data_IF_886158816400
#
_entry.id   IF_886158816400
#
_cell.length_a   1.000
_cell.length_b   1.000
_cell.length_c   1.000
_cell.angle_alpha   90.00
_cell.angle_beta   90.00
_cell.angle_gamma   90.00
#
_symmetry.space_group_name_H-M   'P 1'
#
loop_
_entity.id
_entity.type
_entity.pdbx_description
1 polymer ?
#
# COMPACT_ATOMS: atom_id res chain seq x y z
N UNK A 1 -0.14 -12.87 1.42
CA UNK A 1 -0.42 -11.16 1.91
C UNK A 1 0.40 -10.20 2.15
N UNK A 2 1.42 -10.82 2.82
CA UNK A 2 2.74 -10.43 3.20
C UNK A 2 3.27 -8.91 2.21
N UNK A 3 3.62 -9.49 1.17
CA UNK A 3 3.83 -8.36 0.00
C UNK A 3 2.92 -7.29 -0.04
N UNK A 4 1.75 -7.56 -0.13
CA UNK A 4 0.75 -6.26 -0.47
C UNK A 4 0.92 -5.71 0.97
N UNK A 5 0.96 -6.37 2.03
CA UNK A 5 1.57 -5.04 3.59
C UNK A 5 2.79 -4.65 3.59
N UNK A 6 3.80 -5.29 2.50
CA UNK A 6 5.06 -4.52 2.45
C UNK A 6 4.68 -3.63 1.70
N UNK A 7 4.15 -3.24 0.50
CA UNK A 7 4.00 -1.78 -0.50
C UNK A 7 2.95 -1.62 -0.05
N UNK A 8 2.47 -1.74 1.05
CA UNK A 8 1.08 -0.64 1.93
C UNK A 8 2.09 0.32 3.13
N UNK A 9 2.76 -0.56 3.83
CA UNK A 9 4.12 -0.21 4.45
C UNK A 9 5.01 0.71 4.33
N UNK A 10 5.71 0.91 3.11
CA UNK A 10 6.58 1.38 1.99
C UNK A 10 5.73 2.62 1.61
N UNK A 11 4.64 2.51 0.94
CA UNK A 11 4.13 3.86 0.40
C UNK A 11 3.00 4.50 1.28
N UNK A 12 2.39 4.05 2.56
CA UNK A 12 1.91 4.85 3.82
C UNK A 12 3.40 5.45 4.30
N UNK A 13 4.66 4.91 4.76
CA UNK A 13 5.52 5.65 5.16
C UNK A 13 6.15 6.69 4.74
N UNK A 14 6.05 6.18 3.17
CA UNK A 14 6.67 7.08 2.01
C UNK A 14 6.24 8.50 2.35
N UNK A 15 4.94 8.43 1.41
CA UNK A 15 3.99 9.43 1.92
C UNK A 15 3.88 10.17 3.50
N UNK A 16 4.12 9.59 4.37
CA UNK A 16 4.18 10.48 5.85
C UNK A 16 5.52 11.05 5.63
N UNK A 17 7.22 10.63 5.14
CA UNK A 17 8.06 11.07 4.82
C UNK A 17 8.17 12.74 3.83
N UNK A 18 7.17 11.91 3.38
CA UNK A 18 7.54 13.24 2.23
C UNK A 18 6.62 14.34 2.10
N UNK A 19 5.02 14.11 2.78
CA UNK A 19 4.53 15.18 3.16
C UNK A 19 5.19 16.32 4.57
N UNK A 20 5.56 15.14 4.97
CA UNK A 20 6.26 16.32 6.21
C UNK A 20 7.99 17.05 5.69
N UNK A 21 8.31 16.17 4.93
CA UNK A 21 9.60 17.18 4.06
C UNK A 21 9.15 18.49 3.44
N UNK A 22 7.91 18.04 2.66
CA UNK A 22 7.28 18.76 1.66
C UNK A 22 7.02 20.23 2.57
N UNK A 23 6.50 20.21 3.66
CA UNK A 23 5.93 20.84 4.88
C UNK A 23 6.71 22.09 5.17
N UNK A 24 7.77 21.17 6.06
CA UNK A 24 8.43 21.72 6.41
C UNK A 24 9.66 22.89 5.85
N UNK A 25 10.28 22.08 4.47
CA UNK A 25 10.88 23.17 3.07
C UNK A 25 9.70 24.48 2.86
N UNK A 26 8.65 23.60 2.52
CA UNK A 26 7.47 25.23 1.55
C UNK A 26 7.68 26.08 3.05
N UNK A 27 7.71 26.09 4.42
CA UNK A 27 7.29 27.10 5.52
C UNK A 27 8.71 27.24 5.73
N UNK A 28 9.71 27.29 5.00
CA UNK A 28 11.28 27.45 6.13
C UNK A 28 11.54 29.39 5.76
N UNK A 29 11.67 30.17 6.71
CA UNK A 29 12.70 29.62 7.81
C UNK A 29 11.51 29.49 9.24
N UNK A 30 10.22 29.81 8.84
CA UNK A 30 9.49 30.17 10.02
C UNK A 30 8.58 28.36 9.94
N UNK A 31 9.04 27.26 10.43
CA UNK A 31 7.88 26.29 10.12
C UNK A 31 7.07 26.07 10.35
N UNK A 32 5.61 26.19 9.70
CA UNK A 32 4.36 25.89 10.27
C UNK A 32 3.99 24.90 11.01
N UNK A 33 4.37 24.07 12.26
CA UNK A 33 4.19 23.17 12.86
C UNK A 33 2.95 22.69 12.38
N UNK A 34 1.48 23.30 12.97
CA UNK A 34 0.74 22.36 13.33
C UNK A 34 0.11 22.36 11.67
N UNK A 35 -0.03 23.22 10.97
CA UNK A 35 -0.44 22.61 9.50
C UNK A 35 0.29 21.51 9.24
N UNK A 36 2.20 21.55 9.29
CA UNK A 36 2.84 20.56 8.40
C UNK A 36 2.31 19.38 9.26
N UNK A 37 1.99 18.94 10.23
CA UNK A 37 1.81 17.69 11.46
C UNK A 37 0.64 17.05 10.72
N UNK A 38 -0.52 18.26 10.65
CA UNK A 38 -1.85 18.13 10.39
C UNK A 38 -2.39 17.66 9.70
N UNK A 39 -1.58 17.86 8.29
CA UNK A 39 -1.28 17.40 6.68
C UNK A 39 -0.50 16.32 6.55
N UNK A 40 0.98 16.27 7.32
CA UNK A 40 1.02 14.37 7.26
C UNK A 40 0.58 13.30 7.91
N UNK A 41 0.04 13.70 8.85
CA UNK A 41 -1.25 12.85 9.56
C UNK A 41 -2.21 12.47 8.85
N UNK A 42 -3.31 13.39 8.27
CA UNK A 42 -4.11 12.93 7.19
C UNK A 42 -3.36 12.65 6.15
N UNK A 43 -2.94 13.16 5.06
CA UNK A 43 -1.98 12.01 4.10
C UNK A 43 -2.01 10.99 4.53
N UNK A 44 -1.11 10.19 5.76
CA UNK A 44 -0.55 9.22 6.04
C UNK A 44 -1.89 8.39 6.39
N UNK A 45 -2.88 8.87 6.88
CA UNK A 45 -4.25 8.11 6.89
C UNK A 45 -4.86 8.10 6.06
N UNK A 46 -5.02 8.58 5.38
CA UNK A 46 -5.30 8.93 3.74
C UNK A 46 -5.52 7.35 2.53
N UNK A 47 -3.60 7.76 2.48
CA UNK A 47 -2.88 6.70 2.10
C UNK A 47 -3.18 5.13 2.55
N UNK A 48 -2.93 5.06 3.77
CA UNK A 48 -3.06 4.36 4.61
C UNK A 48 -4.47 3.20 4.19
N UNK A 49 -5.48 4.05 4.48
CA UNK A 49 -7.01 3.27 4.49
C UNK A 49 -6.99 3.14 2.83
N UNK A 50 -6.73 4.22 2.63
CA UNK A 50 -7.14 3.66 0.31
C UNK A 50 -6.79 3.38 -0.09
N UNK A 51 -4.88 3.30 0.67
CA UNK A 51 -3.88 2.90 -0.47
C UNK A 51 -3.98 1.23 -0.26
N UNK A 52 -4.16 0.57 1.13
CA UNK A 52 -3.90 -0.88 0.76
C UNK A 52 -5.19 -1.83 0.12
N UNK A 53 -6.24 -1.54 -0.69
CA UNK A 53 -6.68 -2.07 -1.95
C UNK A 53 -5.97 -2.06 -2.89
N UNK A 54 -5.59 -0.88 -3.00
CA UNK A 54 -4.43 -0.87 -4.80
C UNK A 54 -3.19 -1.84 -4.54
N UNK A 55 -2.40 -1.18 -2.98
CA UNK A 55 -1.19 -2.54 -3.10
C UNK A 55 -1.59 -3.91 -2.78
N UNK A 56 -2.81 -3.96 -1.98
CA UNK A 56 -3.96 -5.71 -2.40
C UNK A 56 -3.50 -6.08 -3.86
N UNK A 57 -4.50 -5.39 -4.70
CA UNK A 57 -4.65 -5.77 -6.48
C UNK A 57 -2.91 -6.06 -7.26
N UNK A 58 -2.13 -5.05 -7.12
CA UNK A 58 -0.51 -4.92 -7.07
C UNK A 58 -0.06 -6.08 -6.44
N UNK A 59 0.32 -6.10 -5.43
CA UNK A 59 0.65 -7.47 -4.96
C UNK A 59 0.07 -8.87 -5.61
N UNK A 60 -1.28 -9.18 -6.27
CA UNK A 60 -2.25 -9.86 -6.65
C UNK A 60 -1.44 -9.80 -8.02
N UNK A 61 -1.29 -8.80 -8.80
CA UNK A 61 -0.42 -8.45 -10.45
C UNK A 61 0.86 -9.31 -10.02
N UNK A 62 1.06 -8.95 -9.38
CA UNK A 62 2.62 -8.90 -9.35
C UNK A 62 3.57 -10.53 -9.08
N UNK A 63 2.29 -11.33 -7.94
CA UNK A 63 2.54 -12.78 -7.82
C UNK A 63 1.94 -13.29 -8.75
N UNK A 64 1.10 -13.59 -9.38
CA UNK A 64 0.34 -14.09 -10.86
C UNK A 64 1.24 -13.74 -11.98
N UNK A 65 1.55 -12.69 -11.67
CA UNK A 65 2.96 -12.79 -13.16
C UNK A 65 4.20 -13.83 -12.82
N UNK A 66 4.56 -13.72 -11.23
CA UNK A 66 5.68 -14.38 -11.24
C UNK A 66 5.73 -15.81 -10.85
N UNK A 67 4.07 -16.51 -10.93
CA UNK A 67 3.88 -17.57 -10.97
C UNK A 67 2.00 -17.51 -10.99
N UNK A 68 2.44 -18.04 -12.92
CA UNK A 68 1.37 -17.78 -13.34
C UNK A 68 0.40 -19.12 -13.26
N UNK A 69 -0.56 -18.66 -13.11
CA UNK A 69 -1.92 -20.06 -12.97
C UNK A 69 -1.55 -20.85 -13.86
N UNK A 70 -1.86 -22.21 -13.69
CA UNK A 70 -2.07 -23.25 -14.70
C UNK A 70 -3.07 -23.88 -14.43
N UNK A 71 -3.37 -24.91 -15.49
CA UNK A 71 -4.30 -25.95 -15.51
C UNK A 71 -4.76 -26.55 -13.90
N UNK A 72 -4.03 -27.41 -13.50
CA UNK A 72 -3.48 -28.43 -12.57
C UNK A 72 -3.87 -27.56 -10.90
N UNK A 73 -3.66 -26.23 -11.11
CA UNK A 73 -4.53 -25.10 -10.01
C UNK A 73 -5.91 -25.35 -9.62
N UNK A 74 -6.91 -25.79 -10.72
CA UNK A 74 -8.35 -25.58 -10.46
C UNK A 74 -8.59 -27.27 -10.54
N UNK A 75 -8.00 -28.36 -11.14
CA UNK A 75 -8.41 -29.41 -10.95
C UNK A 75 -8.25 -30.14 -9.76
N UNK A 76 -7.39 -29.46 -8.71
CA UNK A 76 -7.33 -30.19 -6.76
C UNK A 76 -8.75 -29.70 -6.79
N UNK A 77 -9.04 -28.77 -6.92
CA UNK A 77 -10.70 -28.05 -6.35
C UNK A 77 -11.73 -28.88 -6.54
N UNK A 78 -12.09 -29.42 -7.71
CA UNK A 78 -12.58 -30.02 -8.49
C UNK A 78 -13.10 -31.47 -7.92
N UNK A 79 -12.07 -32.36 -7.91
CA UNK A 79 -11.86 -33.20 -7.26
C UNK A 79 -12.76 -33.95 -5.41
N UNK A 80 -12.70 -32.46 -4.89
CA UNK A 80 -13.05 -32.11 -3.50
C UNK A 80 -14.79 -32.70 -3.24
N UNK A 81 -15.32 -32.17 -4.63
CA UNK A 81 -16.88 -32.09 -4.68
C UNK A 81 -17.59 -33.34 -5.27
N UNK A 82 -16.53 -33.58 -5.91
CA UNK A 82 -17.28 -35.19 -6.17
C UNK A 82 -17.40 -36.65 -5.78
N UNK A 83 -17.13 -36.25 -4.40
CA UNK A 83 -16.69 -37.44 -3.47
C UNK A 83 -17.49 -37.19 -2.50
#
# INVERSE_FOLDING_TARGET
MLGAMAISFITTGGSLLLTMAIGVIATYPDVALVPVLGSTVAVTLLVGVFGYPVSYTLWQAVDLHLRPVSEDDGEDHGRAIVN
#
